data_IF_721207128681
#
_entry.id   IF_721207128681
#
_cell.length_a   1.000
_cell.length_b   1.000
_cell.length_c   1.000
_cell.angle_alpha   90.00
_cell.angle_beta   90.00
_cell.angle_gamma   90.00
#
_symmetry.space_group_name_H-M   'P 1'
#
loop_
_entity.id
_entity.type
_entity.pdbx_description
1 polymer ?
#
# COMPACT_ATOMS: atom_id res chain seq x y z
N UNK A 1 24.35 35.34 15.01
CA UNK A 1 23.71 34.92 16.64
C UNK A 1 22.54 34.52 16.36
N UNK A 2 22.26 33.29 15.78
CA UNK A 2 20.50 33.24 15.93
C UNK A 2 20.32 32.21 16.70
N UNK A 3 19.20 33.26 17.94
CA UNK A 3 18.73 32.21 18.62
C UNK A 3 17.91 30.93 18.44
N UNK A 4 17.55 29.72 18.96
CA UNK A 4 16.76 29.33 18.91
C UNK A 4 15.20 29.31 19.24
N UNK A 5 14.73 29.55 17.60
CA UNK A 5 13.65 30.08 17.65
C UNK A 5 12.16 28.93 19.16
N UNK A 6 12.02 29.30 19.74
CA UNK A 6 11.43 28.71 21.39
C UNK A 6 9.82 28.36 20.89
N UNK A 7 9.75 27.94 19.86
CA UNK A 7 8.06 27.66 19.92
C UNK A 7 8.07 27.07 21.23
N UNK A 8 7.01 27.22 21.76
CA UNK A 8 6.17 27.08 22.91
C UNK A 8 5.38 26.21 22.58
N UNK A 9 5.18 25.63 23.77
CA UNK A 9 4.98 23.73 23.60
C UNK A 9 3.35 24.46 23.56
N UNK A 10 2.95 24.10 22.78
CA UNK A 10 1.37 23.87 22.10
C UNK A 10 0.37 22.64 23.12
N UNK A 11 -0.16 23.42 24.41
CA UNK A 11 -1.39 22.55 24.92
C UNK A 11 -2.79 22.54 24.47
N UNK A 12 -3.80 21.10 23.70
CA UNK A 12 -4.27 21.24 22.99
C UNK A 12 -5.02 19.86 23.05
N UNK A 13 -6.30 19.89 22.95
CA UNK A 13 -7.04 18.40 23.07
C UNK A 13 -8.72 19.43 22.49
N UNK A 14 -9.17 18.82 21.24
CA UNK A 14 -10.58 19.09 20.93
C UNK A 14 -11.42 19.13 21.47
N UNK A 15 -12.33 19.97 21.91
CA UNK A 15 -13.30 19.89 22.84
C UNK A 15 -13.93 19.14 22.17
N UNK A 16 -14.55 18.41 21.53
CA UNK A 16 -15.44 17.05 21.01
C UNK A 16 -14.74 15.77 21.76
N UNK A 17 -13.35 15.76 21.39
CA UNK A 17 -12.63 14.62 22.64
C UNK A 17 -13.15 15.00 24.09
N UNK A 18 -12.83 15.85 24.43
CA UNK A 18 -13.39 16.27 25.62
C UNK A 18 -15.14 15.80 26.19
N UNK A 19 -16.04 16.43 25.13
CA UNK A 19 -17.65 16.25 25.68
C UNK A 19 -18.25 15.25 24.84
N UNK A 20 -18.93 14.97 23.79
CA UNK A 20 -19.07 14.43 22.59
C UNK A 20 -18.31 12.95 22.81
N UNK A 21 -16.97 12.49 22.68
CA UNK A 21 -16.36 11.49 22.50
C UNK A 21 -16.42 10.83 23.97
N UNK A 22 -16.22 11.62 24.97
CA UNK A 22 -16.71 11.17 26.85
C UNK A 22 -17.97 10.50 26.87
N UNK A 23 -18.97 11.32 26.00
CA UNK A 23 -20.08 10.90 26.26
C UNK A 23 -20.99 9.89 25.61
N UNK A 24 -19.72 9.76 24.33
CA UNK A 24 -20.56 8.99 23.66
C UNK A 24 -19.45 7.51 23.59
N UNK A 25 -18.70 7.67 24.86
CA UNK A 25 -17.33 6.07 24.91
C UNK A 25 -16.55 6.01 23.70
N UNK A 26 -16.03 7.24 22.80
CA UNK A 26 -14.82 6.45 22.05
C UNK A 26 -13.51 7.38 22.66
N UNK A 27 -13.67 8.39 23.55
CA UNK A 27 -12.87 9.15 24.71
C UNK A 27 -12.51 8.69 25.67
N UNK A 28 -11.24 8.82 26.30
CA UNK A 28 -10.82 8.99 27.68
C UNK A 28 -11.35 9.79 28.67
N UNK A 29 -12.30 9.51 29.54
CA UNK A 29 -12.69 10.72 30.82
C UNK A 29 -11.70 11.21 31.59
N UNK A 30 -10.51 10.75 31.37
CA UNK A 30 -9.30 11.48 32.47
C UNK A 30 -9.00 11.96 31.62
N UNK A 31 -8.45 13.31 32.27
CA UNK A 31 -8.33 14.31 31.36
C UNK A 31 -6.75 14.84 31.44
N UNK A 32 -6.08 14.39 33.08
CA UNK A 32 -4.74 14.34 33.46
C UNK A 32 -4.38 12.88 32.91
N UNK A 33 -3.25 12.74 31.82
CA UNK A 33 -2.56 11.84 31.74
C UNK A 33 -1.59 11.21 33.08
N UNK A 34 -1.21 11.95 34.18
CA UNK A 34 -0.70 11.72 35.08
C UNK A 34 -1.37 11.11 36.08
N UNK A 35 -2.32 10.58 36.00
CA UNK A 35 -3.42 9.50 36.64
C UNK A 35 -3.66 8.36 36.47
N UNK A 36 -3.15 8.65 35.48
CA UNK A 36 -3.60 6.93 34.51
C UNK A 36 -2.50 5.91 34.68
N UNK A 37 -2.76 4.50 35.22
CA UNK A 37 -2.39 3.76 35.21
C UNK A 37 -0.99 2.97 34.52
N UNK A 38 -0.24 3.76 34.05
CA UNK A 38 0.08 3.44 32.70
C UNK A 38 0.78 1.88 32.37
N UNK A 39 0.90 1.06 33.68
CA UNK A 39 1.36 -0.01 33.65
C UNK A 39 0.71 -1.09 32.61
N UNK A 40 -0.59 -0.76 33.33
CA UNK A 40 -1.48 -1.45 31.93
C UNK A 40 -1.60 -1.49 30.46
N UNK A 41 -1.34 -0.05 30.42
CA UNK A 41 -1.71 0.54 29.08
C UNK A 41 -0.30 0.09 28.27
N UNK A 42 0.89 -0.03 29.06
CA UNK A 42 1.89 -0.59 28.05
C UNK A 42 2.18 -1.77 28.37
N UNK A 43 1.38 -2.51 28.64
CA UNK A 43 1.70 -4.22 28.94
C UNK A 43 0.44 -4.62 27.98
N UNK A 44 -0.02 -3.51 27.27
CA UNK A 44 -1.42 -3.71 26.17
C UNK A 44 -0.86 -3.16 24.94
N UNK A 45 -0.01 -2.13 24.97
CA UNK A 45 0.91 -1.51 23.16
C UNK A 45 1.18 -2.20 22.62
N UNK A 46 0.48 -2.19 21.53
CA UNK A 46 1.20 -2.45 20.33
C UNK A 46 2.66 -2.34 19.84
N UNK A 47 3.51 -0.93 20.10
CA UNK A 47 4.59 -0.66 20.06
C UNK A 47 5.21 -0.32 21.39
N UNK A 48 6.23 -0.05 21.99
CA UNK A 48 6.90 -0.11 23.11
C UNK A 48 6.84 1.45 22.70
N UNK A 49 6.66 2.10 24.17
CA UNK A 49 6.65 3.75 24.47
C UNK A 49 7.32 4.00 25.77
N UNK A 50 7.37 5.45 26.36
CA UNK A 50 8.15 5.70 27.31
C UNK A 50 6.91 6.56 27.89
N UNK A 51 7.13 6.66 29.56
CA UNK A 51 6.13 7.67 30.28
C UNK A 51 7.49 8.30 31.06
N UNK A 52 7.60 9.46 31.06
CA UNK A 52 8.14 10.53 31.93
C UNK A 52 7.12 11.87 32.42
N UNK A 53 7.46 11.32 33.87
CA UNK A 53 6.67 12.30 34.97
C UNK A 53 5.23 11.94 34.76
N UNK A 54 4.63 10.54 34.67
CA UNK A 54 3.07 10.21 34.50
C UNK A 54 2.79 10.57 33.13
N UNK A 55 3.98 11.23 32.08
CA UNK A 55 2.74 11.57 30.68
C UNK A 55 3.35 10.36 29.91
N UNK A 56 3.01 9.75 28.81
CA UNK A 56 3.43 9.17 27.44
C UNK A 56 3.76 10.18 26.23
N UNK A 57 5.06 9.59 26.07
CA UNK A 57 5.89 10.09 24.76
C UNK A 57 5.69 9.14 23.83
N UNK A 58 5.20 10.17 22.70
CA UNK A 58 5.08 9.53 21.26
C UNK A 58 6.60 8.88 20.75
N UNK A 59 6.60 7.89 20.29
CA UNK A 59 8.01 6.83 20.36
C UNK A 59 8.44 7.55 18.97
N UNK A 60 7.72 8.00 18.09
CA UNK A 60 8.21 8.21 16.56
C UNK A 60 8.47 9.87 16.27
N UNK A 61 7.81 10.17 17.25
CA UNK A 61 7.72 11.83 16.26
C UNK A 61 7.46 12.88 17.56
N UNK A 62 8.36 14.01 17.11
CA UNK A 62 7.73 15.74 18.00
C UNK A 62 6.81 16.08 16.86
N UNK A 63 5.40 16.43 17.91
CA UNK A 63 4.36 17.23 17.01
C UNK A 63 4.20 18.88 17.40
N UNK A 64 3.64 19.49 16.47
CA UNK A 64 2.96 20.93 17.02
C UNK A 64 2.68 20.82 18.10
N UNK A 65 2.26 19.74 18.86
CA UNK A 65 1.13 19.66 19.98
C UNK A 65 1.93 18.66 21.62
N UNK A 66 2.52 19.91 22.15
CA UNK A 66 3.15 19.18 23.19
C UNK A 66 2.81 18.45 24.19
N UNK A 67 1.45 19.12 24.87
CA UNK A 67 0.32 18.37 25.69
C UNK A 67 -0.68 18.66 25.70
N UNK A 68 -1.67 17.23 25.62
CA UNK A 68 -3.28 17.45 25.26
C UNK A 68 -3.45 15.72 23.82
N UNK A 69 -3.90 15.67 23.89
CA UNK A 69 -4.59 14.52 22.94
C UNK A 69 -5.02 15.44 21.76
N UNK A 70 -4.50 16.25 21.46
CA UNK A 70 -5.02 16.87 19.93
C UNK A 70 -6.42 16.58 19.42
N UNK A 71 -6.60 15.63 18.34
CA UNK A 71 -7.88 15.28 17.91
C UNK A 71 -8.29 14.22 18.26
N UNK A 72 -7.41 12.74 19.22
CA UNK A 72 -7.46 11.81 19.64
C UNK A 72 -7.95 11.23 20.37
N UNK A 73 -8.88 10.67 20.56
CA UNK A 73 -10.06 10.31 21.77
C UNK A 73 -9.16 9.64 23.26
N UNK A 74 -8.12 8.81 22.36
CA UNK A 74 -6.95 8.12 24.13
C UNK A 74 -6.17 8.68 23.91
N UNK A 75 -5.48 8.65 25.49
CA UNK A 75 -3.93 8.72 25.83
C UNK A 75 -3.16 7.36 25.57
N UNK A 76 -1.70 8.38 24.69
CA UNK A 76 -0.53 7.20 24.49
C UNK A 76 -1.06 6.66 22.93
N UNK A 77 -1.02 5.34 23.22
CA UNK A 77 -1.03 4.71 21.70
C UNK A 77 -2.97 4.03 21.56
N UNK A 78 -3.61 4.42 20.14
CA UNK A 78 -4.80 4.46 20.16
C UNK A 78 -4.38 3.12 18.71
N UNK A 79 -4.59 2.20 19.07
CA UNK A 79 -4.61 0.95 18.20
C UNK A 79 -5.75 0.79 17.24
N UNK A 80 -5.20 0.90 15.81
CA UNK A 80 -6.19 0.86 14.75
C UNK A 80 -5.86 -0.77 14.28
N UNK A 81 -6.83 -0.90 12.97
CA UNK A 81 -6.90 -1.76 11.83
C UNK A 81 -7.20 -1.88 10.68
N UNK A 82 -6.26 -2.38 9.60
CA UNK A 82 -6.94 -1.51 8.26
C UNK A 82 -6.64 -2.74 7.46
N UNK A 83 -8.32 -2.94 6.93
CA UNK A 83 -8.41 -4.40 5.43
C UNK A 83 -7.48 -3.89 4.26
N UNK A 84 -6.66 -4.45 3.62
CA UNK A 84 -6.23 -4.44 2.22
C UNK A 84 -6.69 -5.45 1.62
N UNK A 85 -7.86 -5.27 1.07
CA UNK A 85 -8.71 -6.06 0.54
C UNK A 85 -8.35 -6.00 -1.23
N UNK A 86 -7.68 -7.32 -1.87
CA UNK A 86 -7.40 -6.67 -3.64
C UNK A 86 -7.85 -8.26 -4.64
N UNK A 87 -8.36 -7.39 -6.06
CA UNK A 87 -7.99 -8.73 -6.83
C UNK A 87 -7.64 -8.09 -7.63
N UNK A 88 -7.04 -9.39 -8.55
CA UNK A 88 -6.60 -9.02 -9.69
C UNK A 88 -8.11 -9.01 -11.47
N UNK A 89 -8.16 -8.26 -12.38
CA UNK A 89 -8.86 -8.79 -13.12
C UNK A 89 -7.88 -9.54 -14.33
N UNK A 90 -8.41 -10.35 -15.16
CA UNK A 90 -8.54 -10.72 -16.45
C UNK A 90 -7.72 -10.43 -17.30
N UNK A 91 -6.92 -9.03 -17.23
CA UNK A 91 -5.69 -8.43 -18.31
C UNK A 91 -5.06 -8.03 -16.59
N UNK A 92 -4.90 -8.71 -15.85
CA UNK A 92 -3.67 -9.00 -14.66
C UNK A 92 -3.48 -7.47 -14.33
N UNK A 93 -4.63 -6.74 -14.03
CA UNK A 93 -4.70 -4.88 -13.56
C UNK A 93 -4.97 -5.29 -12.04
N UNK A 94 -4.26 -5.08 -10.81
CA UNK A 94 -4.65 -5.00 -9.50
C UNK A 94 -5.53 -4.18 -9.25
N UNK A 95 -6.98 -4.07 -8.45
CA UNK A 95 -7.51 -3.23 -7.66
C UNK A 95 -8.02 -3.81 -6.14
N UNK A 96 -7.96 -2.24 -5.38
CA UNK A 96 -7.99 -2.70 -4.38
C UNK A 96 -9.91 -2.80 -3.81
N UNK A 97 -9.92 -2.37 -2.19
CA UNK A 97 -11.08 -1.69 -1.99
C UNK A 97 -10.88 -0.84 -0.64
N UNK A 98 -11.53 0.83 -1.54
CA UNK A 98 -11.31 1.88 -0.42
C UNK A 98 -12.69 2.20 -0.24
N UNK A 99 -12.28 3.09 0.63
CA UNK A 99 -13.34 3.92 1.08
C UNK A 99 -12.61 5.75 1.14
N UNK A 100 -13.95 6.08 1.34
CA UNK A 100 -13.88 7.17 1.02
C UNK A 100 -14.53 8.38 2.46
N UNK A 101 -13.73 8.88 3.32
CA UNK A 101 -13.84 9.25 4.26
C UNK A 101 -14.90 10.81 4.65
N UNK A 102 -15.72 10.61 5.18
CA UNK A 102 -16.87 11.76 5.75
C UNK A 102 -15.87 13.03 6.42
N UNK A 103 -15.29 12.77 6.88
CA UNK A 103 -14.04 14.05 7.77
C UNK A 103 -13.41 14.65 6.64
N UNK A 104 -13.51 14.23 5.20
CA UNK A 104 -12.90 15.26 3.88
C UNK A 104 -11.38 14.68 3.90
N UNK A 105 -10.71 13.89 5.03
CA UNK A 105 -9.66 13.48 4.96
C UNK A 105 -8.94 12.92 3.57
N UNK A 106 -9.99 12.28 2.74
CA UNK A 106 -9.21 11.56 1.33
C UNK A 106 -9.99 10.08 1.47
N UNK A 107 -9.52 9.23 0.28
CA UNK A 107 -9.55 7.85 0.59
C UNK A 107 -8.59 7.03 1.22
N UNK A 108 -8.91 6.05 1.68
CA UNK A 108 -8.07 5.08 2.98
C UNK A 108 -8.66 3.53 2.65
N UNK A 109 -8.00 2.85 3.08
CA UNK A 109 -8.52 1.52 3.43
C UNK A 109 -9.48 1.74 4.02
N UNK A 110 -10.39 0.48 4.16
CA UNK A 110 -11.57 0.41 4.97
C UNK A 110 -10.98 -0.27 6.96
N UNK A 111 -11.13 0.83 7.81
CA UNK A 111 -10.44 0.43 9.09
C UNK A 111 -10.65 1.78 10.02
N UNK A 112 -10.42 0.81 10.96
CA UNK A 112 -10.92 1.71 12.48
C UNK A 112 -9.67 1.49 13.71
N UNK A 113 -10.56 1.47 14.66
CA UNK A 113 -10.12 0.84 16.11
C UNK A 113 -10.18 -0.32 16.55
N UNK A 114 -9.46 -0.99 16.97
CA UNK A 114 -9.66 -2.29 17.69
C UNK A 114 -9.91 -2.63 19.16
N UNK A 115 -11.12 -2.88 19.16
CA UNK A 115 -11.83 -3.03 20.64
C UNK A 115 -11.01 -3.74 21.84
N UNK A 116 -11.49 -3.12 22.85
CA UNK A 116 -10.78 -4.77 23.70
C UNK A 116 -11.36 -5.62 23.56
N UNK A 117 -9.97 -6.90 23.88
CA UNK A 117 -9.93 -8.14 23.52
C UNK A 117 -10.25 -8.08 21.68
N UNK A 118 -10.44 -8.13 21.04
CA UNK A 118 -10.77 -7.64 19.25
C UNK A 118 -9.35 -8.02 18.96
N UNK A 119 -9.63 -8.91 18.40
CA UNK A 119 -7.77 -8.91 17.31
C UNK A 119 -7.97 -8.46 16.28
N UNK A 120 -6.37 -7.52 15.78
CA UNK A 120 -6.53 -6.52 14.74
C UNK A 120 -7.23 -6.84 13.58
N UNK A 121 -6.87 -8.24 13.38
CA UNK A 121 -7.66 -8.89 12.10
C UNK A 121 -9.30 -9.09 12.25
N UNK A 122 -9.65 -9.23 13.15
CA UNK A 122 -11.00 -9.01 13.44
C UNK A 122 -11.40 -7.74 13.40
N UNK A 123 -11.17 -6.62 14.06
CA UNK A 123 -11.09 -5.36 13.72
C UNK A 123 -11.29 -5.32 12.25
N UNK A 124 -10.06 -5.44 11.36
CA UNK A 124 -9.91 -5.00 9.91
C UNK A 124 -11.24 -5.92 9.50
N UNK A 125 -11.47 -7.25 9.47
CA UNK A 125 -12.76 -7.38 9.09
C UNK A 125 -13.80 -6.96 9.13
N UNK A 126 -13.99 -6.58 10.33
CA UNK A 126 -15.30 -5.96 10.77
C UNK A 126 -15.62 -4.84 10.01
N UNK A 127 -14.65 -3.25 10.23
CA UNK A 127 -14.26 -2.11 9.52
C UNK A 127 -15.07 -2.71 8.16
N UNK A 128 -13.92 -3.84 7.66
CA UNK A 128 -14.46 -3.92 6.02
C UNK A 128 -15.76 -4.17 6.11
N UNK A 129 -16.70 -5.04 6.80
CA UNK A 129 -18.06 -5.23 6.60
C UNK A 129 -19.16 -3.91 6.97
N UNK A 130 -18.30 -3.05 7.81
CA UNK A 130 -19.23 -1.81 8.54
C UNK A 130 -19.54 -0.73 7.64
N UNK A 131 -17.92 -0.60 6.88
CA UNK A 131 -17.82 0.39 5.92
C UNK A 131 -18.16 0.42 4.45
N UNK A 132 -18.49 -0.87 3.90
CA UNK A 132 -18.05 -1.25 2.54
C UNK A 132 -19.03 -2.13 2.33
N UNK A 133 -20.18 -3.26 3.28
CA UNK A 133 -20.49 -4.34 3.01
C UNK A 133 -20.45 -5.27 2.91
N UNK A 134 -18.87 -5.19 2.52
CA UNK A 134 -18.24 -6.47 1.93
C UNK A 134 -17.66 -7.68 3.55
N UNK A 135 -18.27 -8.80 3.30
CA UNK A 135 -17.17 -9.69 3.72
C UNK A 135 -16.45 -10.65 3.09
N UNK A 136 -15.27 -10.96 3.64
CA UNK A 136 -14.95 -12.21 2.90
C UNK A 136 -14.55 -13.63 3.84
N UNK A 137 -14.77 -14.67 3.23
CA UNK A 137 -15.31 -15.69 3.50
C UNK A 137 -13.85 -16.55 3.22
N UNK A 138 -13.67 -17.52 4.04
CA UNK A 138 -12.66 -18.92 3.74
C UNK A 138 -11.37 -18.06 3.15
N UNK A 139 -10.88 -17.23 3.14
CA UNK A 139 -9.58 -16.44 2.72
C UNK A 139 -8.17 -16.71 3.77
N UNK A 140 -7.33 -16.79 3.15
CA UNK A 140 -6.36 -16.48 4.39
C UNK A 140 -5.92 -15.06 3.80
N UNK A 141 -6.18 -14.46 5.29
CA UNK A 141 -5.16 -13.51 5.97
C UNK A 141 -3.99 -13.00 6.12
N UNK A 142 -3.15 -12.15 5.70
CA UNK A 142 -1.99 -11.95 6.25
C UNK A 142 -1.64 -10.73 7.13
N UNK A 143 -1.67 -10.53 8.05
CA UNK A 143 -1.51 -9.91 8.97
C UNK A 143 -0.19 -9.34 9.01
N UNK A 144 0.29 -8.04 8.98
CA UNK A 144 1.52 -7.06 9.85
C UNK A 144 1.93 -7.33 10.92
N UNK A 145 3.51 -6.86 11.69
CA UNK A 145 3.08 -6.35 12.57
C UNK A 145 2.91 -5.27 12.75
N UNK A 146 2.51 -4.15 13.74
CA UNK A 146 1.82 -3.27 13.91
C UNK A 146 2.51 -2.20 13.99
N UNK A 147 2.99 -1.27 13.37
CA UNK A 147 3.06 0.22 12.95
C UNK A 147 2.98 1.65 13.35
N UNK A 148 3.71 1.88 13.65
CA UNK A 148 3.59 4.04 14.03
C UNK A 148 2.98 4.33 12.92
N UNK A 149 1.83 5.02 12.97
CA UNK A 149 1.19 6.20 11.64
C UNK A 149 1.57 7.30 12.45
N UNK A 150 2.50 8.52 11.21
CA UNK A 150 2.00 9.72 11.37
C UNK A 150 0.98 10.31 10.79
N UNK A 151 -0.01 10.39 12.03
CA UNK A 151 -1.63 11.16 11.49
C UNK A 151 -1.21 12.47 11.93
N UNK A 152 -2.40 13.08 11.19
CA UNK A 152 -2.01 14.91 11.84
C UNK A 152 -2.89 14.72 13.02
N UNK A 153 -3.47 14.04 13.20
CA UNK A 153 -4.58 14.31 14.53
C UNK A 153 -3.53 14.21 15.60
N UNK A 154 -2.64 13.30 15.70
CA UNK A 154 -1.90 12.80 16.57
C UNK A 154 -0.89 14.11 17.99
N UNK A 155 -0.19 13.55 18.62
CA UNK A 155 0.13 14.71 19.52
C UNK A 155 1.44 14.29 20.16
N UNK A 156 2.29 14.72 20.98
CA UNK A 156 2.84 13.79 21.64
C UNK A 156 3.04 13.14 22.99
N UNK A 157 1.45 13.35 23.44
CA UNK A 157 0.89 12.62 24.33
C UNK A 157 -0.16 11.53 23.87
N UNK A 158 -0.67 11.36 22.34
CA UNK A 158 -1.55 10.64 22.04
C UNK A 158 -0.87 10.71 20.02
N UNK A 159 -1.19 9.14 19.92
CA UNK A 159 -0.54 8.85 18.75
C UNK A 159 -1.20 7.42 18.05
N UNK A 160 -1.58 7.12 16.87
CA UNK A 160 -2.17 6.23 16.04
C UNK A 160 -0.92 5.25 15.95
N UNK A 161 -1.31 3.68 15.92
CA UNK A 161 -0.99 2.34 15.46
C UNK A 161 -1.74 1.94 14.49
N UNK A 162 -1.31 0.99 13.99
CA UNK A 162 -1.67 0.11 13.10
C UNK A 162 -1.66 -1.17 12.81
N UNK A 163 -2.44 -1.96 12.48
CA UNK A 163 -1.88 -3.22 12.28
C UNK A 163 -2.59 -3.69 10.66
N UNK A 164 -2.11 -3.51 9.72
CA UNK A 164 -2.55 -4.01 8.50
C UNK A 164 -2.75 -6.08 8.02
N UNK A 165 -4.13 -5.94 7.72
CA UNK A 165 -4.53 -7.44 7.21
C UNK A 165 -4.92 -7.50 5.98
N UNK A 166 -4.16 -7.88 4.98
CA UNK A 166 -4.77 -7.65 3.46
C UNK A 166 -4.82 -9.33 3.25
N UNK A 167 -5.84 -9.45 2.02
CA UNK A 167 -6.35 -10.85 1.22
C UNK A 167 -6.19 -10.38 -0.05
N UNK A 168 -5.93 -11.40 -0.98
CA UNK A 168 -6.04 -11.58 -2.52
C UNK A 168 -6.87 -12.24 -2.78
N UNK A 169 -8.36 -11.75 -3.37
CA UNK A 169 -9.51 -12.88 -3.81
C UNK A 169 -8.82 -13.56 -5.28
N UNK A 170 -7.37 -13.33 -5.58
CA UNK A 170 -7.15 -13.79 -6.73
C UNK A 170 -7.69 -13.23 -8.21
N UNK A 171 -7.96 -13.86 -9.02
CA UNK A 171 -8.51 -13.20 -10.71
C UNK A 171 -9.66 -13.39 -10.29
N UNK A 172 -10.40 -12.42 -10.43
CA UNK A 172 -12.10 -12.32 -11.01
C UNK A 172 -12.43 -11.46 -12.14
N UNK A 173 -13.40 -11.98 -12.84
CA UNK A 173 -13.84 -11.19 -14.26
C UNK A 173 -14.38 -9.56 -13.31
N UNK A 174 -14.15 -8.34 -14.27
CA UNK A 174 -14.18 -6.81 -13.29
C UNK A 174 -15.62 -6.95 -13.17
N UNK A 175 -16.53 -7.21 -13.65
CA UNK A 175 -17.95 -7.30 -13.26
C UNK A 175 -18.88 -7.88 -12.56
N UNK A 176 -17.71 -9.28 -11.97
CA UNK A 176 -17.97 -10.03 -11.22
C UNK A 176 -17.42 -9.64 -9.64
N UNK A 177 -16.59 -8.38 -9.40
CA UNK A 177 -16.13 -8.14 -8.28
C UNK A 177 -17.42 -7.72 -7.20
N UNK A 178 -16.86 -8.76 -6.18
CA UNK A 178 -17.70 -8.36 -4.83
C UNK A 178 -18.47 -6.75 -4.59
N UNK A 179 -19.63 -7.01 -4.68
CA UNK A 179 -20.56 -5.06 -4.50
C UNK A 179 -19.72 -4.58 -3.10
N UNK A 180 -19.46 -3.20 -3.28
CA UNK A 180 -19.01 -2.36 -2.12
C UNK A 180 -19.61 -1.38 -2.01
N UNK A 181 -20.59 -0.70 -1.30
CA UNK A 181 -21.23 0.76 -0.49
C UNK A 181 -20.77 1.23 0.40
N UNK A 182 -20.40 2.79 0.38
CA UNK A 182 -19.99 3.44 1.31
C UNK A 182 -20.87 3.16 2.55
N UNK A 183 -21.07 3.52 3.86
CA UNK A 183 -21.63 2.84 4.98
C UNK A 183 -20.93 3.50 6.18
N UNK A 184 -21.56 4.16 7.17
CA UNK A 184 -21.22 4.83 8.40
C UNK A 184 -20.26 5.98 8.48
N UNK A 185 -19.04 5.97 8.31
CA UNK A 185 -17.76 6.91 8.38
C UNK A 185 -17.48 7.25 7.23
N UNK A 186 -17.60 6.03 6.43
CA UNK A 186 -17.36 6.19 4.80
C UNK A 186 -18.63 6.46 3.85
N UNK A 187 -18.06 7.98 3.04
CA UNK A 187 -19.29 8.30 2.19
C UNK A 187 -19.57 7.84 1.02
N UNK A 188 -18.56 7.18 0.80
CA UNK A 188 -18.90 5.86 -0.40
C UNK A 188 -17.14 4.88 -0.54
N UNK A 189 -17.77 4.02 -1.15
CA UNK A 189 -16.43 2.77 -1.22
C UNK A 189 -16.40 1.92 -2.78
N UNK A 190 -15.21 1.67 -3.25
CA UNK A 190 -15.20 0.99 -4.60
C UNK A 190 -13.91 0.52 -4.51
N UNK A 191 -14.00 -0.36 -5.69
CA UNK A 191 -12.76 -0.91 -6.56
C UNK A 191 -11.96 -0.05 -6.92
N UNK A 192 -10.50 0.25 -6.82
CA UNK A 192 -9.62 1.54 -6.75
C UNK A 192 -8.58 0.62 -7.49
N UNK A 193 -8.52 1.18 -8.80
CA UNK A 193 -7.11 0.57 -9.59
C UNK A 193 -6.04 0.98 -9.13
N UNK A 194 -5.02 0.06 -8.80
CA UNK A 194 -4.01 -0.30 -7.40
C UNK A 194 -2.61 -0.99 -7.86
N UNK A 195 -2.40 -1.06 -9.34
CA UNK A 195 -1.15 -2.25 -9.80
C UNK A 195 -0.35 -1.46 -9.03
N UNK A 196 0.32 0.07 -8.43
CA UNK A 196 1.12 0.67 -7.69
C UNK A 196 0.82 1.77 -7.07
N UNK A 197 1.33 2.06 -6.27
CA UNK A 197 1.07 3.15 -5.54
C UNK A 197 0.58 5.01 -6.70
N UNK A 198 1.55 4.54 -7.62
CA UNK A 198 1.02 5.71 -8.93
C UNK A 198 0.05 5.78 -9.17
N UNK A 199 -0.22 4.51 -9.60
CA UNK A 199 -1.50 4.35 -10.30
C UNK A 199 -2.68 4.60 -9.31
N UNK A 200 -2.77 4.23 -7.85
CA UNK A 200 -3.71 4.50 -7.40
C UNK A 200 -3.72 6.07 -7.04
N UNK A 201 -3.03 7.01 -6.56
CA UNK A 201 -3.27 7.97 -6.45
C UNK A 201 -3.72 8.77 -8.00
N UNK A 202 -3.00 8.37 -9.33
CA UNK A 202 -3.92 8.70 -10.54
C UNK A 202 -4.89 8.55 -10.77
N UNK A 203 -5.38 7.06 -10.40
CA UNK A 203 -6.99 6.79 -10.32
C UNK A 203 -7.74 7.62 -9.44
N UNK A 204 -7.28 7.61 -8.59
CA UNK A 204 -8.44 8.42 -7.71
C UNK A 204 -8.76 9.95 -8.47
N UNK A 205 -7.18 10.43 -8.70
CA UNK A 205 -7.24 12.01 -8.87
C UNK A 205 -8.07 11.92 -10.31
N UNK A 206 -8.20 11.21 -10.97
CA UNK A 206 -9.09 11.07 -13.01
C UNK A 206 -10.25 10.82 -12.46
N UNK A 207 -10.55 10.15 -11.19
CA UNK A 207 -11.90 9.14 -11.39
C UNK A 207 -12.82 9.68 -10.49
N UNK A 208 -12.07 10.06 -9.38
CA UNK A 208 -13.50 10.21 -8.48
C UNK A 208 -12.52 11.84 -7.64
N UNK A 209 -11.76 12.62 -7.87
CA UNK A 209 -11.17 13.83 -7.49
C UNK A 209 -11.01 14.25 -5.85
N UNK A 210 -10.35 12.94 -5.79
CA UNK A 210 -9.84 12.20 -4.84
C UNK A 210 -8.73 12.19 -4.37
N UNK A 211 -7.59 12.25 -2.90
CA UNK A 211 -6.96 11.91 -2.81
C UNK A 211 -6.43 10.82 -1.44
N UNK A 212 -5.17 9.99 -1.36
CA UNK A 212 -4.92 9.05 -0.56
C UNK A 212 -5.26 10.00 0.65
N UNK A 213 -5.38 9.42 1.97
CA UNK A 213 -5.46 9.81 3.31
C UNK A 213 -4.14 9.56 3.56
N UNK A 214 -3.42 11.10 4.24
CA UNK A 214 -1.79 11.05 4.72
C UNK A 214 -1.31 10.08 5.20
N UNK A 215 -2.01 9.32 6.55
CA UNK A 215 -1.82 8.38 7.57
C UNK A 215 -1.50 7.02 6.62
N UNK A 216 -2.33 6.95 5.46
CA UNK A 216 -2.27 5.65 4.83
C UNK A 216 -0.85 5.27 3.86
N UNK A 217 -0.25 6.52 3.70
CA UNK A 217 0.29 7.31 2.35
C UNK A 217 1.63 6.06 2.51
N UNK A 218 2.28 5.73 3.44
CA UNK A 218 3.81 4.70 3.01
C UNK A 218 3.26 3.38 3.43
N UNK A 219 2.55 3.16 4.25
CA UNK A 219 1.89 1.12 4.14
C UNK A 219 1.18 1.25 2.80
N UNK A 220 0.64 1.59 2.29
CA UNK A 220 -0.03 1.27 0.80
C UNK A 220 0.86 1.64 -0.02
N UNK A 221 2.21 2.63 -0.08
CA UNK A 221 3.65 2.55 -0.72
C UNK A 221 3.98 1.42 -0.37
N UNK A 222 4.50 0.52 0.84
CA UNK A 222 5.25 -0.64 1.09
C UNK A 222 4.21 -1.91 0.75
N UNK A 223 2.97 -1.87 0.31
CA UNK A 223 2.33 -3.18 0.16
C UNK A 223 2.11 -2.99 -1.35
N UNK A 224 1.70 -2.10 -2.03
CA UNK A 224 1.52 -1.44 -3.57
C UNK A 224 3.23 -1.30 -4.00
N UNK A 225 3.97 -1.95 -3.35
CA UNK A 225 5.62 -1.74 -3.54
C UNK A 225 5.93 -3.04 -3.98
N UNK A 226 5.33 -4.16 -3.19
CA UNK A 226 5.75 -5.53 -3.46
C UNK A 226 5.41 -5.72 -4.91
N UNK A 227 4.94 -5.02 -5.35
CA UNK A 227 5.32 -4.74 -6.83
C UNK A 227 5.82 -3.71 -7.59
N UNK A 228 6.83 -3.38 -6.85
CA UNK A 228 7.98 -3.19 -7.90
C UNK A 228 8.23 -4.13 -9.05
N UNK A 229 7.43 -5.41 -9.85
CA UNK A 229 7.61 -5.76 -10.56
C UNK A 229 7.17 -4.97 -11.94
N UNK A 230 9.01 -4.15 -12.64
CA UNK A 230 8.51 -4.08 -13.53
C UNK A 230 7.96 -4.93 -14.46
N UNK A 231 6.58 -4.81 -15.26
CA UNK A 231 5.73 -5.37 -15.83
C UNK A 231 6.28 -6.52 -16.79
N UNK A 232 6.22 -7.35 -15.64
CA UNK A 232 5.95 -8.96 -16.59
C UNK A 232 6.92 -10.21 -15.23
N UNK A 233 7.48 -9.43 -14.52
CA UNK A 233 8.64 -11.14 -13.93
C UNK A 233 7.62 -11.96 -13.36
N UNK A 234 6.44 -12.34 -13.20
CA UNK A 234 5.73 -13.18 -12.47
C UNK A 234 5.61 -14.79 -13.13
N UNK A 235 4.34 -13.73 -14.75
CA UNK A 235 4.47 -14.77 -15.70
C UNK A 235 5.73 -15.86 -15.75
N UNK A 236 6.72 -15.38 -16.63
CA UNK A 236 7.91 -16.13 -16.87
C UNK A 236 8.58 -16.75 -16.20
N UNK A 237 8.67 -16.10 -14.46
CA UNK A 237 9.40 -17.16 -13.39
C UNK A 237 8.49 -18.28 -13.39
N UNK A 238 6.93 -18.03 -13.09
CA UNK A 238 6.33 -18.92 -12.74
C UNK A 238 6.51 -20.31 -13.72
N UNK A 239 6.67 -19.94 -14.89
CA UNK A 239 6.56 -20.93 -16.21
C UNK A 239 7.77 -21.42 -16.37
N UNK A 240 9.26 -20.63 -15.75
CA UNK A 240 10.42 -21.20 -15.94
C UNK A 240 10.64 -21.83 -14.91
N UNK A 241 9.84 -21.96 -13.19
CA UNK A 241 10.14 -22.50 -12.50
C UNK A 241 9.20 -23.92 -12.81
N UNK A 242 8.19 -23.89 -13.13
CA UNK A 242 7.41 -25.24 -13.76
C UNK A 242 8.04 -25.66 -14.38
N UNK A 243 8.53 -25.21 -15.48
CA UNK A 243 9.41 -26.12 -16.75
C UNK A 243 10.54 -26.62 -15.75
N UNK A 244 11.28 -26.07 -14.94
CA UNK A 244 12.78 -26.56 -14.04
C UNK A 244 12.25 -27.90 -13.41
N UNK A 245 10.97 -27.89 -12.92
CA UNK A 245 10.13 -29.17 -11.74
C UNK A 245 10.20 -29.87 -13.01
N UNK A 246 9.75 -29.93 -13.64
CA UNK A 246 9.03 -30.81 -14.94
C UNK A 246 10.67 -31.56 -15.60
N UNK A 247 11.48 -30.90 -16.11
CA UNK A 247 12.55 -31.09 -16.23
C UNK A 247 12.99 -31.88 -15.58
N UNK A 248 13.27 -31.67 -14.21
CA UNK A 248 13.38 -33.02 -12.90
C UNK A 248 12.82 -33.73 -13.30
N UNK A 249 11.61 -33.82 -12.70
CA UNK A 249 10.67 -35.22 -12.97
C UNK A 249 11.02 -35.77 -14.51
N UNK A 250 11.16 -35.62 -15.59
CA UNK A 250 11.19 -36.38 -16.68
C UNK A 250 12.93 -37.07 -16.73
N UNK A 251 13.41 -36.17 -16.09
CA UNK A 251 15.26 -36.79 -16.27
C UNK A 251 15.32 -37.78 -14.91
N UNK A 252 14.35 -37.55 -14.23
CA UNK A 252 13.98 -38.78 -13.15
C UNK A 252 13.57 -39.77 -13.45
N UNK A 253 12.80 -39.78 -14.14
CA UNK A 253 11.33 -40.59 -14.82
C UNK A 253 12.16 -41.43 -16.10
N UNK A 254 13.58 -40.90 -16.71
CA UNK A 254 14.23 -41.08 -17.46
C UNK A 254 15.59 -42.51 -17.30
N UNK A 255 15.82 -42.01 -16.03
CA UNK A 255 17.13 -42.72 -15.14
C UNK A 255 16.47 -43.68 -14.31
N UNK A 256 14.81 -43.66 -13.69
CA UNK A 256 14.12 -44.69 -13.42
C UNK A 256 14.16 -46.24 -14.23
N UNK A 257 13.54 -45.67 -15.90
CA UNK A 257 13.45 -46.26 -16.67
C UNK A 257 14.82 -46.81 -17.48
N UNK A 258 16.13 -46.50 -17.71
CA UNK A 258 17.24 -47.02 -18.27
C UNK A 258 17.45 -48.12 -16.88
N UNK A 259 17.27 -47.84 -15.58
CA UNK A 259 17.86 -48.24 -14.39
C UNK A 259 17.20 -49.93 -14.60
N UNK A 260 15.09 -49.49 -14.76
CA UNK A 260 14.39 -50.78 -14.30
C UNK A 260 14.11 -51.37 -15.53
N UNK A 261 14.97 -51.08 -16.77
CA UNK A 261 15.03 -51.63 -18.12
C UNK A 261 16.13 -52.70 -17.95
N UNK A 262 16.83 -52.91 -17.17
CA UNK A 262 18.36 -53.91 -16.93
C UNK A 262 17.42 -55.14 -15.89
N UNK A 263 16.16 -55.18 -15.51
CA UNK A 263 15.45 -56.59 -15.19
C UNK A 263 15.27 -56.43 -13.89
N UNK A 264 15.80 -55.29 -12.90
CA UNK A 264 15.83 -55.70 -11.33
C UNK A 264 14.86 -54.78 -10.70
N UNK A 265 13.75 -54.59 -11.12
CA UNK A 265 12.70 -53.65 -10.47
C UNK A 265 11.24 -54.09 -10.51
N UNK A 266 10.43 -53.81 -9.32
CA UNK A 266 9.56 -54.42 -8.86
C UNK A 266 8.02 -53.91 -9.80
N UNK A 267 8.10 -53.06 -10.80
CA UNK A 267 7.32 -52.81 -11.51
C UNK A 267 7.19 -53.40 -13.02
N UNK A 268 6.09 -53.95 -13.87
CA UNK A 268 6.72 -54.44 -15.20
C UNK A 268 6.90 -52.98 -16.38
N UNK A 269 8.12 -53.85 -17.23
CA UNK A 269 8.54 -52.61 -18.13
C UNK A 269 7.78 -51.58 -18.86
N UNK A 270 6.41 -52.07 -19.11
CA UNK A 270 5.39 -50.88 -19.72
C UNK A 270 5.08 -50.29 -19.17
N UNK A 271 4.37 -50.04 -17.50
CA UNK A 271 4.16 -48.97 -16.93
C UNK A 271 5.55 -48.08 -16.69
N UNK A 272 6.61 -48.58 -16.32
CA UNK A 272 8.09 -47.37 -16.94
C UNK A 272 8.20 -46.62 -17.49
N UNK A 273 7.64 -47.63 -18.92
CA UNK A 273 7.61 -46.90 -20.19
C UNK A 273 6.68 -45.43 -20.15
N UNK A 274 5.11 -45.67 -19.49
CA UNK A 274 4.26 -45.30 -19.43
C UNK A 274 4.32 -43.27 -18.78
N UNK A 275 4.69 -44.21 -17.83
CA UNK A 275 5.37 -42.89 -17.08
C UNK A 275 6.41 -42.53 -17.00
N UNK A 276 7.33 -42.64 -18.04
CA UNK A 276 8.36 -41.99 -18.66
C UNK A 276 8.06 -41.38 -19.31
N UNK A 277 6.97 -41.40 -20.72
CA UNK A 277 6.27 -40.76 -21.80
C UNK A 277 5.53 -39.97 -21.27
N UNK A 278 4.94 -39.93 -20.03
CA UNK A 278 3.96 -38.72 -19.49
C UNK A 278 4.66 -37.89 -18.91
N UNK A 279 5.92 -38.06 -18.26
CA UNK A 279 7.14 -37.03 -17.12
C UNK A 279 7.36 -36.09 -18.43
N UNK A 280 7.93 -36.16 -19.71
CA UNK A 280 8.57 -36.23 -20.83
C UNK A 280 7.43 -35.13 -21.58
N UNK A 281 6.08 -35.56 -21.99
CA UNK A 281 4.98 -34.66 -22.39
C UNK A 281 5.07 -33.23 -21.53
N UNK A 282 4.75 -33.47 -20.49
CA UNK A 282 5.18 -32.62 -19.35
C UNK A 282 6.05 -31.48 -19.23
N UNK A 283 7.15 -32.29 -19.48
CA UNK A 283 7.84 -31.39 -19.71
C UNK A 283 8.04 -30.24 -20.49
N UNK A 284 7.99 -30.97 -21.76
CA UNK A 284 7.68 -30.58 -22.92
C UNK A 284 7.03 -29.10 -23.39
N UNK A 285 5.69 -29.28 -22.31
CA UNK A 285 4.16 -28.57 -22.50
C UNK A 285 5.04 -27.50 -21.73
N UNK A 286 5.75 -27.63 -20.23
CA UNK A 286 6.11 -26.43 -19.48
C UNK A 286 7.10 -25.79 -19.92
N UNK A 287 8.35 -26.26 -20.92
CA UNK A 287 9.19 -25.74 -21.28
C UNK A 287 8.40 -24.76 -22.83
N UNK A 288 7.47 -24.95 -23.27
CA UNK A 288 6.86 -24.50 -24.50
C UNK A 288 5.97 -23.63 -23.85
N UNK A 289 5.47 -23.64 -22.61
CA UNK A 289 5.13 -22.31 -21.93
C UNK A 289 6.17 -20.89 -21.40
N UNK A 290 6.51 -21.95 -20.64
CA UNK A 290 8.38 -20.90 -20.59
C UNK A 290 8.50 -19.94 -21.80
N UNK A 291 9.03 -20.93 -23.05
CA UNK A 291 8.98 -20.28 -23.98
C UNK A 291 8.36 -18.96 -24.29
N UNK A 292 7.12 -18.96 -24.51
CA UNK A 292 5.69 -18.52 -25.14
C UNK A 292 5.57 -16.93 -23.64
N UNK A 293 5.73 -17.61 -22.95
CA UNK A 293 5.95 -16.39 -21.46
C UNK A 293 7.09 -15.52 -21.96
N UNK A 294 8.52 -15.93 -21.84
CA UNK A 294 9.32 -15.04 -22.50
C UNK A 294 9.06 -14.56 -23.44
N UNK A 295 9.18 -14.74 -25.06
CA UNK A 295 8.42 -14.03 -25.64
C UNK A 295 7.70 -13.08 -26.20
N UNK A 296 6.80 -12.99 -25.13
CA UNK A 296 5.80 -12.07 -24.84
C UNK A 296 6.07 -11.12 -23.95
N UNK A 297 7.00 -11.11 -22.98
CA UNK A 297 7.66 -10.51 -22.45
C UNK A 297 8.50 -9.53 -22.85
N UNK A 298 9.77 -10.48 -23.78
CA UNK A 298 10.46 -9.42 -24.49
C UNK A 298 9.74 -8.42 -25.33
N UNK A 299 8.68 -8.89 -26.38
CA UNK A 299 8.03 -8.25 -27.33
C UNK A 299 7.19 -7.13 -26.60
N UNK A 300 7.08 -7.17 -25.31
CA UNK A 300 6.43 -6.01 -24.38
C UNK A 300 7.24 -5.35 -23.93
N UNK A 301 8.46 -5.40 -23.42
CA UNK A 301 9.70 -4.64 -23.77
C UNK A 301 10.12 -4.15 -24.12
N UNK A 302 10.40 -4.54 -26.02
CA UNK A 302 10.41 -3.67 -26.43
C UNK A 302 9.32 -2.78 -27.31
N UNK A 303 8.33 -3.01 -27.16
CA UNK A 303 6.82 -1.70 -27.58
C UNK A 303 7.04 -0.92 -26.26
N UNK A 304 7.54 -1.31 -24.96
CA UNK A 304 7.59 -0.07 -23.58
C UNK A 304 9.06 0.81 -23.54
N UNK A 305 9.92 0.00 -25.00
CA UNK A 305 11.17 0.71 -25.06
C UNK A 305 10.69 1.98 -26.28
N UNK A 306 10.01 1.36 -27.29
CA UNK A 306 9.28 2.41 -28.15
C UNK A 306 8.60 3.30 -27.85
N UNK A 307 7.66 3.11 -27.06
CA UNK A 307 6.66 4.12 -26.01
C UNK A 307 7.47 5.23 -25.76
N UNK A 308 8.50 4.72 -24.59
CA UNK A 308 9.48 6.04 -24.20
C UNK A 308 10.52 6.43 -24.98
N UNK A 309 10.82 6.37 -26.16
CA UNK A 309 11.40 6.82 -26.64
C UNK A 309 10.18 7.92 -27.72
N UNK A 310 9.43 7.75 -28.10
CA UNK A 310 8.47 8.52 -28.73
C UNK A 310 7.85 9.32 -27.47
N UNK A 311 8.12 9.35 -26.70
CA UNK A 311 7.15 10.14 -25.27
C UNK A 311 8.97 11.02 -25.01
N UNK A 312 10.53 10.82 -25.36
CA UNK A 312 11.38 11.94 -24.76
C UNK A 312 11.13 12.35 -26.44
N UNK A 313 11.20 12.06 -27.67
CA UNK A 313 11.29 12.68 -28.87
C UNK A 313 9.76 13.80 -28.63
N UNK A 314 8.95 13.53 -28.27
CA UNK A 314 7.47 14.27 -28.46
C UNK A 314 8.22 15.77 -26.94
N UNK A 315 8.26 15.54 -26.14
CA UNK A 315 8.94 16.68 -25.16
C UNK A 315 10.06 17.39 -25.93
N UNK A 316 11.09 16.44 -26.84
CA UNK A 316 12.36 17.42 -27.31
C UNK A 316 11.70 18.32 -28.47
N UNK A 317 10.33 18.03 -29.17
CA UNK A 317 9.65 18.63 -30.07
C UNK A 317 9.48 20.13 -29.43
N UNK A 318 8.08 19.77 -28.74
CA UNK A 318 7.69 20.48 -27.79
C UNK A 318 8.42 22.34 -27.41
N UNK A 319 9.77 21.20 -26.75
CA UNK A 319 10.65 22.27 -26.11
C UNK A 319 11.30 23.13 -27.00
N UNK A 320 11.47 22.53 -28.32
CA UNK A 320 11.93 23.01 -29.25
C UNK A 320 11.00 24.54 -29.69
N UNK A 321 9.85 24.61 -29.87
CA UNK A 321 8.76 25.09 -30.29
C UNK A 321 8.31 26.22 -28.98
N UNK A 322 8.54 26.08 -27.97
CA UNK A 322 8.52 27.22 -26.82
C UNK A 322 9.67 27.97 -26.61
N UNK A 323 10.89 27.27 -27.30
CA UNK A 323 11.95 28.45 -27.35
C UNK A 323 12.01 28.54 -28.78
N UNK A 324 11.40 28.44 -29.84
CA UNK A 324 11.47 29.83 -31.05
C UNK A 324 9.94 30.55 -30.93
N UNK A 325 9.08 30.20 -29.98
CA UNK A 325 8.32 31.25 -29.66
C UNK A 325 8.85 32.51 -28.52
N UNK A 326 9.86 32.42 -28.05
CA UNK A 326 10.11 33.25 -26.68
C UNK A 326 10.79 34.66 -27.41
N UNK A 327 10.13 35.38 -27.32
CA UNK A 327 10.61 36.58 -28.02
C UNK A 327 12.27 37.12 -27.46
N UNK A 328 13.45 37.50 -27.97
CA UNK A 328 14.43 38.39 -27.52
C UNK A 328 14.47 39.35 -26.38
N UNK A 329 15.03 39.05 -25.43
CA UNK A 329 14.98 39.97 -23.84
C UNK A 329 15.38 41.77 -24.59
N UNK A 330 14.66 42.34 -24.31
CA UNK A 330 14.80 43.60 -24.66
C UNK A 330 15.81 44.10 -23.96
N UNK A 331 17.06 44.28 -24.66
CA UNK A 331 18.14 45.21 -23.69
C UNK A 331 17.81 46.80 -23.63
N UNK A 332 17.97 46.71 -22.27
CA UNK A 332 17.89 47.79 -21.40
C UNK A 332 18.47 48.82 -22.18
N UNK A 333 18.37 49.85 -22.95
CA UNK A 333 19.96 51.11 -23.15
C UNK A 333 19.92 51.85 -21.69
N UNK A 334 21.80 51.79 -21.52
CA UNK A 334 21.98 52.32 -20.80
C UNK A 334 21.83 53.82 -20.17
N UNK A 335 21.23 54.75 -19.10
CA UNK A 335 20.98 55.79 -19.13
C UNK A 335 22.68 56.75 -19.93
N UNK A 336 22.26 57.97 -20.66
CA UNK A 336 22.82 58.60 -21.15
C UNK A 336 23.50 59.38 -19.59
N UNK A 337 24.89 59.97 -20.09
CA UNK A 337 25.72 60.70 -19.16
C UNK A 337 25.27 62.34 -19.30
N UNK A 338 24.65 62.93 -18.19
CA UNK A 338 24.17 64.58 -18.16
C UNK A 338 25.43 65.15 -18.04
N UNK A 339 25.42 66.20 -19.06
CA UNK A 339 26.25 67.12 -19.58
C UNK A 339 26.05 68.29 -18.70
N UNK A 340 26.60 68.96 -17.79
CA UNK A 340 26.38 69.96 -16.84
C UNK A 340 26.94 71.19 -17.95
N UNK A 341 26.30 72.15 -18.11
CA UNK A 341 26.26 73.31 -19.02
C UNK A 341 26.13 74.75 -17.58
N UNK A 342 26.91 75.54 -16.98
CA UNK A 342 26.79 76.63 -16.16
C UNK A 342 25.89 77.26 -16.84
N UNK A 343 25.41 78.07 -15.54
CA UNK A 343 24.99 79.32 -15.12
C UNK A 343 25.39 79.20 -13.19
#
# INVERSE_FOLDING_TARGET
MFGPDSTTARTYTHPDVLSIGVRDGWADPETDPTRIDWTTRQGRAAIPFQVIDGRPVNPCETTSVRYGRNELGHWGEALAADALVSASDRTGRRWIVMVERTDGHGWALPGGHVDPGETPLRAAARELAEETGLTVTGASWRTTAPRYVPDPRASDEAWMVTVLSAVDLGTIDRDQFPAVVGDDDARQAAWVRADTYRTLVTYLAETHDGQVFPAHVEMLKQNLRDREVGPTDLGSRVAIERARLQVALASHALGHWHEGSNGTGDKPYTAYAGETVTAIDAALRALHDARSALVTESRRDEDAAIKRIDELLARSRAARLDAAESPPSAQVPDPAPESDRKT
#
